data_IF_581253262837
#
_entry.id   IF_581253262837
#
_cell.length_a   1.000
_cell.length_b   1.000
_cell.length_c   1.000
_cell.angle_alpha   90.00
_cell.angle_beta   90.00
_cell.angle_gamma   90.00
#
_symmetry.space_group_name_H-M   'P 1'
#
loop_
_entity.id
_entity.type
_entity.pdbx_description
1 polymer ?
#
# COMPACT_ATOMS: atom_id res chain seq x y z
N UNK A 1 8.78 66.19 -11.54
CA UNK A 1 9.45 66.23 -10.20
C UNK A 1 8.60 66.05 -9.60
N UNK A 2 8.30 64.69 -8.92
CA UNK A 2 8.03 63.96 -7.82
C UNK A 2 8.83 62.92 -7.29
N UNK A 3 9.25 63.38 -6.03
CA UNK A 3 10.02 62.37 -5.19
C UNK A 3 9.59 60.83 -4.85
N UNK A 4 9.86 59.93 -5.22
CA UNK A 4 9.49 58.92 -4.37
C UNK A 4 10.44 58.26 -3.24
N UNK A 5 10.09 58.61 -2.10
CA UNK A 5 10.37 57.95 -1.00
C UNK A 5 10.77 56.57 -0.51
N UNK A 6 11.88 55.73 -0.33
CA UNK A 6 11.82 54.73 0.27
C UNK A 6 10.93 53.60 1.18
N UNK A 7 10.60 52.60 0.93
CA UNK A 7 9.77 51.77 1.99
C UNK A 7 10.72 51.58 2.72
N UNK A 8 11.07 51.80 4.30
CA UNK A 8 11.65 51.28 5.30
C UNK A 8 11.44 50.03 5.53
N UNK A 9 12.19 49.45 5.35
CA UNK A 9 11.82 48.08 5.79
C UNK A 9 11.51 47.45 7.23
N UNK A 10 10.58 46.45 7.42
CA UNK A 10 9.76 46.09 8.78
C UNK A 10 10.50 44.40 8.90
N UNK A 11 11.45 44.54 9.71
CA UNK A 11 12.07 43.69 10.29
C UNK A 11 11.21 42.31 11.24
N UNK A 12 10.32 41.55 11.30
CA UNK A 12 9.47 40.79 12.07
C UNK A 12 10.62 40.02 12.90
N UNK A 13 10.73 40.57 13.87
CA UNK A 13 11.56 39.68 14.68
C UNK A 13 10.59 38.50 15.08
N UNK A 14 10.36 37.26 15.04
CA UNK A 14 9.50 36.58 15.99
C UNK A 14 10.24 35.42 16.24
N UNK A 15 10.49 36.59 17.87
CA UNK A 15 11.00 35.26 18.86
C UNK A 15 10.24 34.30 18.80
N UNK A 16 10.78 32.98 18.77
CA UNK A 16 9.78 32.29 19.22
C UNK A 16 10.03 31.89 20.88
N UNK A 17 8.56 32.09 21.64
CA UNK A 17 8.04 32.13 23.25
C UNK A 17 8.46 30.51 23.27
N UNK A 18 9.44 30.16 23.36
CA UNK A 18 9.89 28.22 23.91
C UNK A 18 8.57 28.57 25.38
N UNK A 19 7.56 27.83 25.61
CA UNK A 19 6.86 27.75 26.79
C UNK A 19 7.23 26.50 27.38
N UNK A 20 7.90 26.86 28.50
CA UNK A 20 8.57 25.31 29.09
C UNK A 20 7.49 24.49 29.65
N UNK A 21 6.40 24.64 29.53
CA UNK A 21 5.20 23.53 29.71
C UNK A 21 4.84 22.88 28.51
N UNK A 22 5.09 23.38 27.44
CA UNK A 22 4.84 22.28 26.16
C UNK A 22 6.06 21.37 26.79
N UNK A 23 5.41 19.98 27.47
CA UNK A 23 5.55 18.78 27.17
C UNK A 23 4.98 17.90 25.69
N UNK A 24 6.13 18.27 24.99
CA UNK A 24 5.92 16.95 24.03
C UNK A 24 5.01 16.43 23.94
N UNK A 25 3.22 15.85 23.21
CA UNK A 25 2.37 14.89 23.88
C UNK A 25 2.98 13.56 23.80
N UNK A 26 3.25 12.77 25.03
CA UNK A 26 3.73 11.60 25.03
C UNK A 26 2.76 10.57 24.00
N UNK A 27 3.33 10.36 22.36
CA UNK A 27 2.66 9.83 21.79
C UNK A 27 3.16 8.33 22.54
N UNK A 28 1.80 7.80 22.63
CA UNK A 28 1.43 6.18 22.99
C UNK A 28 1.56 5.35 21.99
N UNK A 29 3.06 4.55 22.28
CA UNK A 29 3.22 3.52 20.87
C UNK A 29 2.05 3.64 20.35
N UNK A 30 2.03 3.53 18.61
CA UNK A 30 0.89 2.78 17.99
C UNK A 30 1.04 1.70 18.23
N UNK A 31 0.07 0.66 18.76
CA UNK A 31 -0.29 -0.74 18.62
C UNK A 31 -0.27 -1.12 17.07
N UNK A 32 0.93 -1.79 16.86
CA UNK A 32 0.46 -2.42 15.40
C UNK A 32 -0.42 -3.40 15.68
N UNK A 33 -1.40 -3.25 14.58
CA UNK A 33 -2.37 -4.60 14.56
C UNK A 33 -1.72 -5.53 14.25
N UNK A 34 -2.96 -6.66 14.82
CA UNK A 34 -2.34 -8.09 14.64
C UNK A 34 -2.48 -8.76 13.21
N UNK A 35 -3.33 -7.91 12.62
CA UNK A 35 -3.78 -8.14 11.01
C UNK A 35 -3.49 -7.57 10.08
N UNK A 36 -2.91 -8.01 9.25
CA UNK A 36 -2.32 -6.95 8.12
C UNK A 36 -2.90 -7.29 6.68
N UNK A 37 -3.17 -6.32 5.62
CA UNK A 37 -3.48 -6.26 4.45
C UNK A 37 -2.74 -5.71 3.77
N UNK A 38 -1.67 -6.81 2.86
CA UNK A 38 -0.56 -6.39 1.79
C UNK A 38 -1.45 -6.16 0.77
N UNK A 39 -1.20 -4.83 -0.07
CA UNK A 39 -2.40 -4.51 -0.77
C UNK A 39 -1.23 -3.61 -2.60
N UNK A 40 -1.99 -4.20 -3.30
CA UNK A 40 -1.80 -3.80 -4.56
C UNK A 40 -1.97 -3.00 -5.02
N UNK A 41 -2.37 -1.84 -6.09
CA UNK A 41 -2.96 -0.89 -6.52
C UNK A 41 -3.42 -1.45 -7.70
N UNK A 42 -2.49 -1.81 -8.66
CA UNK A 42 -3.36 -1.84 -10.14
C UNK A 42 -3.74 -3.73 -9.95
N UNK A 43 -4.74 -3.56 -10.83
CA UNK A 43 -5.72 -4.72 -10.71
C UNK A 43 -6.70 -5.41 -9.30
N UNK A 44 -6.53 -4.45 -8.46
CA UNK A 44 -7.25 -4.38 -7.16
C UNK A 44 -7.76 -3.13 -6.83
N UNK A 45 -7.31 -1.88 -6.30
CA UNK A 45 -8.14 -0.80 -6.67
C UNK A 45 -8.25 0.34 -8.40
N UNK A 46 -7.44 -0.44 -9.34
CA UNK A 46 -7.55 0.29 -10.65
C UNK A 46 -7.61 -0.69 -11.51
N UNK A 47 -8.69 -0.73 -12.51
CA UNK A 47 -8.76 -1.72 -13.28
C UNK A 47 -9.02 -1.13 -14.73
N UNK A 48 -9.16 -2.14 -16.10
CA UNK A 48 -9.64 -1.40 -17.54
C UNK A 48 -10.82 -1.06 -17.34
N UNK A 49 -11.70 -1.09 -16.71
CA UNK A 49 -12.89 -0.82 -16.66
C UNK A 49 -13.30 0.42 -15.91
N UNK A 50 -12.57 0.99 -15.10
CA UNK A 50 -12.63 2.46 -14.77
C UNK A 50 -11.44 3.42 -14.99
N UNK A 51 -11.81 4.12 -15.56
CA UNK A 51 -11.00 5.64 -15.85
C UNK A 51 -11.54 6.86 -15.19
N UNK A 52 -10.54 7.45 -14.77
CA UNK A 52 -11.03 8.72 -13.96
C UNK A 52 -9.35 9.14 -13.52
N UNK A 53 -8.68 10.24 -13.92
CA UNK A 53 -7.33 10.52 -13.95
C UNK A 53 -7.30 11.41 -12.38
N UNK A 54 -9.23 11.94 -12.63
CA UNK A 54 -8.31 12.95 -11.28
C UNK A 54 -8.58 12.12 -9.36
N UNK A 55 -8.69 11.00 -9.82
CA UNK A 55 -8.95 9.72 -8.78
C UNK A 55 -7.64 8.93 -9.43
N UNK A 56 -6.74 9.35 -9.76
CA UNK A 56 -5.66 8.05 -10.41
C UNK A 56 -5.96 7.01 -10.96
N UNK A 57 -6.99 6.70 -11.40
CA UNK A 57 -7.92 5.57 -11.67
C UNK A 57 -8.29 4.89 -10.52
N UNK A 58 -8.69 4.96 -9.14
CA UNK A 58 -8.62 4.61 -8.52
C UNK A 58 -10.65 4.29 -8.29
N UNK A 59 -10.95 2.75 -8.46
CA UNK A 59 -12.55 2.83 -8.60
C UNK A 59 -13.00 3.07 -6.96
N UNK A 60 -13.99 3.84 -6.92
CA UNK A 60 -14.48 3.86 -5.36
C UNK A 60 -15.46 2.71 -5.21
N UNK A 61 -15.59 1.56 -5.58
CA UNK A 61 -16.59 0.52 -5.38
C UNK A 61 -15.14 -0.68 -4.74
N UNK A 62 -14.32 -0.72 -5.70
CA UNK A 62 -13.06 -1.51 -4.83
C UNK A 62 -12.47 -0.75 -3.84
N UNK A 63 -12.48 0.51 -3.40
CA UNK A 63 -11.87 1.25 -2.23
C UNK A 63 -13.30 1.01 -1.04
N UNK A 64 -14.50 1.03 -1.21
CA UNK A 64 -15.32 0.44 -0.76
C UNK A 64 -15.18 -0.42 -0.19
N UNK A 65 -15.18 -2.10 -1.04
CA UNK A 65 -14.88 -3.29 -0.87
C UNK A 65 -13.62 -3.36 0.17
N UNK A 66 -12.29 -3.10 -0.28
CA UNK A 66 -11.50 -2.72 0.89
C UNK A 66 -11.73 -2.46 2.34
N UNK A 67 -13.01 -1.21 2.40
CA UNK A 67 -13.22 -0.94 3.73
C UNK A 67 -13.50 -1.46 4.30
N UNK A 68 -14.81 -2.32 3.68
CA UNK A 68 -15.55 -3.64 4.27
C UNK A 68 -14.27 -4.43 4.61
N UNK A 69 -13.42 -4.77 4.22
CA UNK A 69 -12.42 -5.79 4.69
C UNK A 69 -12.07 -5.18 6.18
N UNK A 70 -11.43 -4.20 6.21
CA UNK A 70 -10.59 -3.54 7.55
C UNK A 70 -11.76 -3.84 8.57
N UNK A 71 -13.27 -3.41 8.22
CA UNK A 71 -13.66 -2.95 9.08
C UNK A 71 -14.83 -4.60 10.00
N UNK A 72 -14.27 -5.76 9.27
CA UNK A 72 -14.83 -6.57 9.48
C UNK A 72 -13.85 -7.49 9.89
N UNK A 73 -12.60 -7.01 10.30
CA UNK A 73 -11.47 -7.82 10.42
C UNK A 73 -10.28 -6.86 11.22
N UNK A 74 -10.75 -5.51 11.53
CA UNK A 74 -9.58 -5.10 12.19
C UNK A 74 -8.28 -4.55 11.71
N UNK A 75 -8.42 -4.99 9.77
CA UNK A 75 -6.89 -4.96 9.62
C UNK A 75 -6.69 -3.54 9.54
N UNK A 76 -4.95 -3.38 9.55
CA UNK A 76 -4.64 -2.40 8.39
C UNK A 76 -4.05 -2.47 7.00
N UNK A 77 -3.42 -1.69 6.42
CA UNK A 77 -3.31 -1.84 4.97
C UNK A 77 -1.39 -1.64 4.95
N UNK A 78 -0.91 -2.08 4.54
CA UNK A 78 0.75 -2.12 4.15
C UNK A 78 0.59 -1.96 2.44
N UNK A 79 1.35 -1.45 2.12
CA UNK A 79 1.78 -1.01 0.64
C UNK A 79 2.37 -1.83 -0.04
N UNK A 80 2.44 -2.83 -0.96
CA UNK A 80 3.33 -3.31 -1.99
C UNK A 80 3.17 -2.91 -3.30
N UNK A 81 2.18 -2.06 -3.54
CA UNK A 81 2.11 -1.77 -5.51
C UNK A 81 3.39 -1.37 -5.18
N UNK A 82 3.87 -1.19 -6.85
CA UNK A 82 4.88 -0.46 -7.37
C UNK A 82 4.63 1.21 -7.38
N UNK A 83 3.81 1.28 -7.16
CA UNK A 83 3.69 3.19 -6.95
C UNK A 83 4.05 3.57 -5.52
N UNK A 84 4.73 3.48 -4.81
CA UNK A 84 5.94 3.04 -3.63
C UNK A 84 6.76 4.11 -3.93
N UNK A 85 6.89 3.74 -5.14
CA UNK A 85 8.67 4.45 -5.58
C UNK A 85 9.70 4.00 -6.90
N UNK A 86 8.71 3.84 -7.56
CA UNK A 86 9.23 3.48 -9.02
C UNK A 86 8.91 4.75 -9.56
N UNK A 87 10.21 4.82 -10.45
CA UNK A 87 10.89 6.17 -11.11
C UNK A 87 9.88 6.10 -12.06
N UNK A 88 8.93 5.75 -12.47
CA UNK A 88 7.46 5.34 -13.75
C UNK A 88 6.76 5.73 -13.29
N UNK A 89 6.22 6.29 -11.94
CA UNK A 89 5.71 6.59 -11.58
C UNK A 89 5.44 8.06 -10.75
N UNK A 90 4.71 9.29 -10.72
CA UNK A 90 5.00 10.77 -10.35
C UNK A 90 4.72 10.64 -8.72
N UNK A 91 5.32 11.14 -8.17
CA UNK A 91 4.97 11.36 -6.78
C UNK A 91 3.49 11.73 -6.22
N UNK A 92 3.00 12.40 -7.12
CA UNK A 92 1.13 13.11 -7.23
C UNK A 92 0.58 11.69 -6.73
N UNK A 93 0.37 10.53 -7.85
CA UNK A 93 -0.31 9.52 -8.11
C UNK A 93 -0.44 8.63 -6.68
N UNK A 94 0.82 8.62 -6.13
CA UNK A 94 1.04 8.01 -4.60
C UNK A 94 0.17 8.72 -3.65
N UNK A 95 0.26 9.84 -3.87
CA UNK A 95 -0.07 10.88 -2.54
C UNK A 95 -1.73 10.84 -2.92
N UNK A 96 -2.37 10.70 -4.36
CA UNK A 96 -3.72 10.76 -4.53
C UNK A 96 -4.19 9.81 -3.47
N UNK A 97 -3.25 8.43 -4.12
CA UNK A 97 -3.64 7.17 -3.29
C UNK A 97 -3.63 7.10 -1.90
N UNK A 98 -2.85 7.26 -1.46
CA UNK A 98 -3.12 7.93 -0.02
C UNK A 98 -4.07 8.70 0.82
N UNK A 99 -4.23 9.77 0.18
CA UNK A 99 -5.35 10.52 0.18
C UNK A 99 -6.77 9.81 0.04
N UNK A 100 -7.06 9.36 -1.04
CA UNK A 100 -8.29 8.47 -0.92
C UNK A 100 -8.36 7.46 -0.05
N UNK A 101 -7.51 6.44 0.50
CA UNK A 101 -7.65 5.93 1.38
C UNK A 101 -7.94 6.29 2.73
N UNK A 102 -7.27 7.33 2.66
CA UNK A 102 -7.55 8.46 3.75
C UNK A 102 -8.51 8.36 4.23
N UNK A 103 -9.24 9.19 2.67
CA UNK A 103 -10.75 9.62 3.04
C UNK A 103 -11.60 8.56 2.99
N UNK A 104 -11.65 7.34 2.75
CA UNK A 104 -12.64 6.38 2.97
C UNK A 104 -12.13 5.50 4.49
N UNK A 105 -11.26 6.38 5.19
CA UNK A 105 -11.08 6.04 6.85
C UNK A 105 -10.45 4.87 6.92
N UNK A 106 -9.71 4.73 5.78
CA UNK A 106 -8.70 2.55 5.66
C UNK A 106 -7.37 3.40 6.16
N UNK A 107 -7.35 2.72 7.39
CA UNK A 107 -5.62 3.06 7.93
C UNK A 107 -4.86 2.14 7.48
N UNK A 108 -3.97 3.24 6.65
CA UNK A 108 -2.47 2.56 5.84
C UNK A 108 -1.20 2.65 7.12
N UNK A 109 -1.18 1.65 7.70
CA UNK A 109 0.21 1.69 8.31
C UNK A 109 1.48 1.92 8.00
N UNK A 110 1.85 1.10 6.63
CA UNK A 110 3.11 1.35 6.26
C UNK A 110 3.67 1.05 4.71
N UNK A 111 4.56 1.48 4.42
CA UNK A 111 4.78 0.41 2.95
C UNK A 111 5.91 -0.25 3.32
N UNK A 112 5.92 -1.41 2.87
CA UNK A 112 6.50 -2.33 2.33
C UNK A 112 8.29 -2.12 1.97
N UNK A 113 8.93 -2.80 2.36
CA UNK A 113 10.43 -2.61 1.48
C UNK A 113 10.54 -2.59 0.16
N UNK A 114 10.79 -1.95 -0.70
CA UNK A 114 11.36 -2.10 -1.75
C UNK A 114 12.63 -3.14 -2.49
N UNK A 115 12.17 -4.37 -2.80
CA UNK A 115 12.64 -5.61 -3.22
C UNK A 115 13.22 -5.37 -4.78
N UNK A 116 14.16 -5.07 -5.81
CA UNK A 116 14.09 -5.61 -7.07
C UNK A 116 13.72 -6.99 -7.78
N UNK A 117 12.45 -6.79 -7.92
CA UNK A 117 12.60 -7.66 -8.68
C UNK A 117 13.74 -8.83 -9.87
N UNK A 118 14.14 -9.80 -9.68
CA UNK A 118 15.00 -10.20 -10.42
C UNK A 118 14.62 -11.87 -11.38
N UNK A 119 14.92 -11.59 -12.58
CA UNK A 119 14.67 -12.71 -13.27
C UNK A 119 15.74 -13.56 -14.23
N UNK A 120 15.54 -14.85 -13.72
CA UNK A 120 16.46 -15.70 -14.57
C UNK A 120 16.75 -15.85 -15.87
N UNK A 121 17.91 -15.52 -16.38
CA UNK A 121 18.89 -15.24 -17.73
C UNK A 121 17.76 -16.24 -18.54
N UNK A 122 17.66 -15.63 -19.73
CA UNK A 122 16.59 -16.17 -21.04
C UNK A 122 15.59 -15.66 -20.85
N UNK A 123 14.84 -15.35 -19.68
CA UNK A 123 13.44 -15.26 -19.33
C UNK A 123 12.90 -14.03 -20.67
N UNK A 124 12.11 -15.20 -21.73
CA UNK A 124 10.70 -14.05 -22.44
C UNK A 124 9.54 -14.56 -22.11
N UNK A 125 8.73 -13.89 -21.54
CA UNK A 125 7.67 -13.93 -20.60
C UNK A 125 6.62 -13.32 -22.13
N UNK A 126 5.92 -14.15 -22.69
CA UNK A 126 4.48 -13.77 -22.97
C UNK A 126 3.25 -13.64 -22.41
N UNK A 127 3.11 -14.16 -20.87
CA UNK A 127 1.99 -13.93 -20.19
C UNK A 127 2.43 -13.90 -18.68
N UNK A 128 1.78 -13.10 -17.92
CA UNK A 128 1.63 -12.90 -16.68
C UNK A 128 1.82 -14.18 -15.98
N UNK A 129 1.21 -15.26 -16.23
CA UNK A 129 1.15 -16.15 -15.75
C UNK A 129 2.42 -17.43 -15.48
N UNK A 130 3.17 -16.73 -16.49
CA UNK A 130 4.31 -17.69 -16.45
C UNK A 130 5.55 -16.78 -15.59
N UNK A 131 5.38 -15.60 -15.26
CA UNK A 131 6.51 -14.80 -14.75
C UNK A 131 7.03 -15.32 -13.59
N UNK A 132 6.25 -15.92 -12.56
CA UNK A 132 6.51 -16.83 -11.18
C UNK A 132 7.52 -17.95 -11.88
N UNK A 133 7.79 -18.59 -12.82
CA UNK A 133 8.50 -19.62 -12.71
C UNK A 133 9.62 -19.30 -13.33
N UNK A 134 10.24 -18.00 -13.33
CA UNK A 134 11.47 -17.23 -13.64
C UNK A 134 11.83 -16.05 -12.74
N UNK A 135 10.91 -15.52 -11.60
CA UNK A 135 11.25 -14.97 -10.20
C UNK A 135 12.58 -15.84 -9.31
N UNK A 136 13.39 -15.26 -9.25
CA UNK A 136 14.24 -15.29 -8.39
C UNK A 136 14.60 -15.56 -7.11
N UNK A 137 14.34 -16.40 -6.45
CA UNK A 137 13.98 -16.52 -5.08
C UNK A 137 14.48 -15.49 -4.15
N UNK A 138 13.96 -14.80 -3.36
CA UNK A 138 14.61 -13.79 -2.56
C UNK A 138 14.68 -12.17 -3.28
N UNK A 139 13.49 -12.15 -3.99
CA UNK A 139 13.29 -11.03 -4.88
C UNK A 139 12.10 -10.80 -4.91
N UNK A 140 11.66 -9.19 -5.12
CA UNK A 140 10.41 -9.10 -5.75
C UNK A 140 9.92 -8.70 -4.52
N UNK A 141 8.22 -8.73 -4.89
CA UNK A 141 7.21 -8.75 -3.42
C UNK A 141 7.21 -9.54 -2.85
N UNK A 142 7.14 -10.65 -2.99
CA UNK A 142 7.57 -11.70 -1.74
C UNK A 142 7.88 -11.85 -0.92
N UNK A 143 9.69 -11.23 -1.09
CA UNK A 143 10.48 -11.06 -0.06
C UNK A 143 10.21 -10.04 0.25
N UNK A 144 9.83 -8.84 -0.07
CA UNK A 144 8.81 -7.67 0.64
C UNK A 144 7.83 -7.88 1.81
N UNK A 145 6.78 -8.84 1.33
CA UNK A 145 6.34 -9.28 1.88
C UNK A 145 6.62 -10.31 3.51
N UNK A 146 7.37 -11.05 3.31
CA UNK A 146 8.27 -11.76 4.39
C UNK A 146 9.48 -10.89 5.13
N UNK A 147 9.89 -9.93 4.51
CA UNK A 147 10.81 -8.71 5.01
C UNK A 147 10.51 -8.01 5.85
N UNK A 148 8.91 -7.52 5.77
CA UNK A 148 8.42 -6.98 6.61
C UNK A 148 7.58 -7.56 7.66
N UNK A 149 6.98 -8.57 7.12
CA UNK A 149 6.62 -9.73 8.63
C UNK A 149 7.41 -10.21 9.60
N UNK A 150 8.79 -10.56 8.97
CA UNK A 150 9.88 -10.45 9.98
C UNK A 150 10.18 -9.30 10.96
N UNK A 151 10.26 -8.48 10.68
CA UNK A 151 10.26 -7.28 11.72
C UNK A 151 8.92 -7.22 12.16
N UNK A 152 7.66 -7.26 12.01
CA UNK A 152 6.65 -7.53 12.56
C UNK A 152 6.00 -8.51 13.16
N UNK A 153 6.66 -9.66 14.31
CA UNK A 153 6.41 -10.86 14.98
C UNK A 153 4.54 -10.54 15.98
N UNK A 154 4.33 -9.68 16.06
CA UNK A 154 2.71 -9.48 17.16
C UNK A 154 1.99 -9.44 15.55
N UNK A 155 2.49 -9.47 13.97
CA UNK A 155 1.43 -9.65 12.89
C UNK A 155 0.91 -11.31 13.29
N UNK A 156 -0.11 -11.70 13.27
CA UNK A 156 -0.86 -13.11 13.36
C UNK A 156 -1.67 -13.50 12.03
N UNK A 157 -1.91 -12.78 11.67
CA UNK A 157 -2.79 -13.02 10.26
C UNK A 157 -2.50 -11.72 9.41
N UNK A 158 -2.62 -12.06 7.97
CA UNK A 158 -2.42 -11.44 7.17
C UNK A 158 -3.18 -11.89 5.36
N UNK A 159 -3.43 -10.73 4.76
CA UNK A 159 -4.08 -11.36 3.58
C UNK A 159 -3.17 -11.01 2.30
N UNK A 160 -2.95 -11.31 1.27
CA UNK A 160 -2.41 -10.60 0.22
C UNK A 160 -3.22 -9.74 -1.09
N UNK A 161 -3.41 -8.97 -1.25
CA UNK A 161 -4.23 -8.32 -2.20
C UNK A 161 -3.52 -8.20 -3.41
N UNK A 162 -3.25 -8.76 -4.56
CA UNK A 162 -2.82 -9.35 -5.67
C UNK A 162 -3.10 -9.74 -6.96
N UNK A 163 -2.95 -9.31 -8.30
CA UNK A 163 -3.68 -10.02 -9.28
C UNK A 163 -2.54 -10.72 -10.11
N UNK A 164 -1.45 -10.02 -9.91
CA UNK A 164 -0.24 -10.62 -10.00
C UNK A 164 0.52 -12.08 -9.46
N UNK A 165 0.67 -12.88 -10.23
CA UNK A 165 1.84 -14.24 -9.34
C UNK A 165 3.33 -13.88 -9.34
N UNK A 166 3.77 -12.97 -8.05
CA UNK A 166 4.97 -13.13 -7.66
C UNK A 166 5.86 -13.99 -7.21
N UNK A 167 5.34 -15.00 -7.55
CA UNK A 167 5.65 -16.49 -7.17
C UNK A 167 5.41 -17.05 -5.60
N UNK A 168 4.24 -16.67 -5.34
CA UNK A 168 3.33 -16.67 -3.96
C UNK A 168 3.48 -17.97 -3.06
N UNK A 169 2.68 -18.94 -4.19
CA UNK A 169 3.32 -20.41 -3.29
C UNK A 169 4.37 -21.10 -3.30
N UNK A 170 5.43 -20.33 -4.28
CA UNK A 170 7.06 -20.99 -4.25
C UNK A 170 7.57 -20.24 -2.80
N UNK A 171 7.02 -18.97 -2.58
CA UNK A 171 7.42 -18.19 -1.44
C UNK A 171 6.57 -18.77 0.06
N UNK A 172 5.57 -20.28 -0.07
CA UNK A 172 5.18 -20.09 1.02
C UNK A 172 3.68 -19.57 1.47
N UNK A 173 3.55 -18.53 0.73
CA UNK A 173 2.77 -17.42 0.73
C UNK A 173 1.41 -17.31 0.13
N UNK A 174 1.14 -18.15 -0.39
CA UNK A 174 -0.18 -18.45 -1.56
C UNK A 174 -1.27 -19.07 -0.74
N UNK A 175 -1.39 -19.83 0.01
CA UNK A 175 -2.57 -19.48 1.33
C UNK A 175 -3.22 -18.24 1.60
N UNK A 176 -2.58 -17.13 1.67
CA UNK A 176 -2.72 -16.07 2.06
C UNK A 176 -3.13 -14.99 1.23
N UNK A 177 -3.12 -15.46 -0.73
CA UNK A 177 -3.15 -14.63 -1.91
C UNK A 177 -4.82 -14.60 -1.97
N UNK A 178 -5.26 -13.69 -2.38
CA UNK A 178 -6.81 -13.56 -3.13
C UNK A 178 -5.98 -12.80 -4.30
N UNK A 179 -6.44 -13.35 -5.86
CA UNK A 179 -5.99 -13.25 -6.67
C UNK A 179 -6.97 -12.57 -7.96
N UNK A 180 -7.01 -11.13 -7.50
CA UNK A 180 -8.78 -11.16 -8.69
C UNK A 180 -8.37 -11.30 -10.20
N UNK A 181 -9.40 -11.14 -11.21
CA UNK A 181 -8.88 -11.23 -12.86
C UNK A 181 -7.71 -10.09 -12.57
N UNK A 182 -6.82 -10.56 -13.24
CA UNK A 182 -5.48 -9.57 -14.38
C UNK A 182 -6.04 -8.27 -14.70
N UNK A 183 -5.77 -7.40 -14.08
CA UNK A 183 -6.13 -5.94 -14.26
C UNK A 183 -7.76 -5.61 -15.54
N UNK A 184 -8.59 -7.14 -14.95
CA UNK A 184 -9.70 -6.86 -15.12
C UNK A 184 -10.83 -6.18 -14.70
N UNK A 185 -11.46 -6.31 -13.43
CA UNK A 185 -12.31 -5.80 -13.04
C UNK A 185 -12.25 -5.23 -11.44
N UNK A 186 -10.88 -5.49 -10.58
CA UNK A 186 -9.93 -4.90 -9.50
C UNK A 186 -11.02 -6.20 -8.59
N UNK A 187 -11.30 -5.51 -7.58
CA UNK A 187 -11.20 -6.17 -6.06
C UNK A 187 -13.02 -6.46 -6.23
N UNK A 188 -13.74 -7.46 -6.53
CA UNK A 188 -14.71 -7.89 -6.86
C UNK A 188 -15.17 -8.42 -4.98
N UNK A 189 -16.74 -8.49 -5.47
CA UNK A 189 -17.22 -8.58 -3.76
C UNK A 189 -16.81 -10.17 -3.22
N UNK A 190 -16.36 -11.66 -4.26
CA UNK A 190 -16.31 -12.94 -4.23
C UNK A 190 -14.40 -12.60 -3.03
N UNK A 191 -13.99 -12.19 -3.79
CA UNK A 191 -12.35 -11.54 -3.41
C UNK A 191 -12.95 -10.83 -2.07
N UNK A 192 -13.43 -10.04 -1.82
CA UNK A 192 -13.52 -9.46 -0.39
C UNK A 192 -14.04 -10.59 0.52
N UNK A 193 -14.91 -11.38 0.35
CA UNK A 193 -15.63 -12.53 1.39
C UNK A 193 -14.32 -13.24 1.48
N UNK A 194 -13.52 -13.86 0.61
CA UNK A 194 -12.34 -14.61 0.50
C UNK A 194 -11.22 -14.06 1.70
N UNK A 195 -10.70 -12.68 1.44
CA UNK A 195 -10.15 -11.68 2.50
C UNK A 195 -10.14 -11.75 3.43
N UNK A 196 -11.32 -11.31 3.93
CA UNK A 196 -12.18 -11.81 5.40
C UNK A 196 -11.84 -13.26 6.09
N UNK A 197 -12.19 -14.17 5.04
CA UNK A 197 -12.28 -15.76 5.60
C UNK A 197 -10.74 -15.76 5.98
N UNK A 198 -9.58 -15.16 5.14
CA UNK A 198 -8.41 -15.99 4.90
C UNK A 198 -7.81 -14.79 7.04
N UNK A 199 -8.47 -13.73 6.66
CA UNK A 199 -7.71 -12.68 7.94
C UNK A 199 -8.53 -13.53 9.43
N UNK A 200 -9.51 -14.16 9.16
CA UNK A 200 -10.11 -14.35 10.38
C UNK A 200 -10.46 -15.94 10.46
N UNK A 201 -9.15 -16.85 9.37
CA UNK A 201 -9.41 -18.35 9.73
C UNK A 201 -7.99 -18.41 10.03
N UNK A 202 -6.95 -17.89 9.31
CA UNK A 202 -6.18 -18.11 9.00
C UNK A 202 -4.66 -17.41 9.63
N UNK A 203 -3.89 -18.27 10.85
CA UNK A 203 -2.59 -17.85 11.56
C UNK A 203 -1.86 -17.92 10.34
N UNK A 204 -0.77 -17.04 10.47
CA UNK A 204 0.52 -17.00 9.89
C UNK A 204 1.45 -18.20 11.02
N UNK A 205 1.92 -18.82 9.87
CA UNK A 205 2.75 -20.17 10.19
C UNK A 205 4.41 -19.93 10.18
#
# INVERSE_FOLDING_TARGET
LADHAPFAGITCHTEFYHNPHDTEPVTEPELIPTSIIFLDMDGILCHMHYDNEKRANIDPDCVTRLKKICNATGASVVIISSWRGDEHHTPHIYHTMRYILYQADIHVLDDAPHIPLKLQEGYSCTSEDELAKYIIPGTGRAEEVHQWLNQHPEVKHFVILDDSDYAWNQAGLGEYWVRPAYFAYGLEDKHMMEAIHILKTKERR
#
